data_IF_759062346312
#
_entry.id   IF_759062346312
#
_cell.length_a   1.000
_cell.length_b   1.000
_cell.length_c   1.000
_cell.angle_alpha   90.00
_cell.angle_beta   90.00
_cell.angle_gamma   90.00
#
_symmetry.space_group_name_H-M   'P 1'
#
loop_
_entity.id
_entity.type
_entity.pdbx_description
1 polymer ?
#
# COMPACT_ATOMS: atom_id res chain seq x y z
N UNK A 1 47.52 -37.43 15.46
CA UNK A 1 46.17 -38.30 15.45
C UNK A 1 45.34 -37.35 16.91
N UNK A 2 45.95 -36.93 17.43
CA UNK A 2 45.34 -35.52 18.63
C UNK A 2 44.88 -34.13 17.78
N UNK A 3 45.52 -33.64 16.71
CA UNK A 3 45.21 -32.77 15.96
C UNK A 3 43.80 -32.88 15.12
N UNK A 4 43.72 -34.03 14.74
CA UNK A 4 42.63 -34.57 13.95
C UNK A 4 41.11 -34.32 14.89
N UNK A 5 41.11 -35.24 15.77
CA UNK A 5 40.42 -35.14 16.95
C UNK A 5 39.84 -33.75 17.31
N UNK A 6 41.15 -33.04 17.42
CA UNK A 6 40.72 -31.61 17.82
C UNK A 6 39.89 -30.64 16.83
N UNK A 7 39.98 -31.05 15.86
CA UNK A 7 39.55 -30.51 14.54
C UNK A 7 38.13 -30.69 14.26
N UNK A 8 38.12 -31.69 14.18
CA UNK A 8 36.58 -32.92 14.34
C UNK A 8 36.05 -32.01 15.56
N UNK A 9 36.03 -32.12 16.96
CA UNK A 9 35.57 -31.46 18.23
C UNK A 9 35.11 -30.15 17.53
N UNK A 10 36.03 -29.08 17.12
CA UNK A 10 35.69 -27.67 16.50
C UNK A 10 34.85 -27.96 15.54
N UNK A 11 34.59 -28.43 14.54
CA UNK A 11 33.64 -28.99 13.39
C UNK A 11 32.36 -29.20 14.16
N UNK A 12 32.43 -30.08 15.24
CA UNK A 12 30.63 -30.06 15.72
C UNK A 12 30.41 -29.05 16.60
N UNK A 13 31.02 -28.53 17.19
CA UNK A 13 30.51 -26.85 17.71
C UNK A 13 30.30 -26.00 17.14
N UNK A 14 31.22 -25.97 16.05
CA UNK A 14 30.44 -24.66 14.54
C UNK A 14 29.32 -25.19 14.14
N UNK A 15 29.15 -26.54 13.76
CA UNK A 15 27.74 -26.93 13.30
C UNK A 15 26.58 -26.89 14.50
N UNK A 16 27.18 -27.04 15.40
CA UNK A 16 25.82 -27.23 16.88
C UNK A 16 25.86 -25.68 17.13
N UNK A 17 26.43 -24.49 16.76
CA UNK A 17 26.27 -22.95 16.92
C UNK A 17 25.36 -22.44 15.75
N UNK A 18 25.81 -23.20 14.76
CA UNK A 18 24.62 -22.72 13.49
C UNK A 18 23.79 -23.13 13.40
N UNK A 19 23.39 -24.47 13.59
CA UNK A 19 22.34 -25.18 14.05
C UNK A 19 21.38 -24.15 15.00
N UNK A 20 21.66 -24.42 15.96
CA UNK A 20 20.91 -23.16 17.15
C UNK A 20 20.82 -21.84 16.73
N UNK A 21 22.03 -21.25 16.05
CA UNK A 21 21.41 -19.93 15.20
C UNK A 21 20.40 -20.00 14.64
N UNK A 22 20.29 -20.92 13.27
CA UNK A 22 19.40 -21.13 12.04
C UNK A 22 17.94 -21.05 12.91
N UNK A 23 17.69 -22.11 13.97
CA UNK A 23 16.35 -22.87 14.48
C UNK A 23 16.10 -21.25 15.37
N UNK A 24 16.77 -20.23 16.34
CA UNK A 24 16.05 -19.73 16.95
C UNK A 24 15.87 -18.05 15.82
N UNK A 25 16.36 -18.12 14.88
CA UNK A 25 16.52 -16.68 14.01
C UNK A 25 14.94 -17.24 13.40
N UNK A 26 15.01 -18.48 13.12
CA UNK A 26 13.77 -18.93 12.45
C UNK A 26 12.08 -19.14 13.50
N UNK A 27 12.66 -19.34 14.39
CA UNK A 27 11.48 -19.32 15.86
C UNK A 27 10.93 -17.97 15.63
N UNK A 28 12.14 -17.19 15.86
CA UNK A 28 11.97 -15.20 15.86
C UNK A 28 10.60 -14.94 14.62
N UNK A 29 11.68 -15.14 13.45
CA UNK A 29 10.58 -15.01 12.42
C UNK A 29 9.24 -15.48 12.26
N UNK A 30 9.19 -16.89 12.54
CA UNK A 30 7.63 -17.33 12.95
C UNK A 30 6.80 -16.14 13.45
N UNK A 31 7.60 -16.36 14.65
CA UNK A 31 6.43 -15.35 15.79
C UNK A 31 6.31 -13.46 15.43
N UNK A 32 7.17 -13.12 14.59
CA UNK A 32 7.08 -11.41 14.14
C UNK A 32 6.30 -11.61 12.80
N UNK A 33 6.01 -12.58 12.15
CA UNK A 33 4.83 -13.53 11.23
C UNK A 33 3.52 -13.38 11.64
N UNK A 34 3.39 -14.31 13.07
CA UNK A 34 1.91 -14.78 13.58
C UNK A 34 1.84 -13.20 14.14
N UNK A 35 2.35 -12.20 14.64
CA UNK A 35 1.92 -11.38 15.37
C UNK A 35 1.98 -10.29 14.54
N UNK A 36 1.95 -9.99 12.82
CA UNK A 36 1.88 -9.47 12.49
C UNK A 36 0.72 -9.47 11.68
N UNK A 37 0.46 -11.16 11.55
CA UNK A 37 -1.14 -11.33 10.57
C UNK A 37 -2.19 -10.76 12.02
N UNK A 38 -1.56 -11.26 13.23
CA UNK A 38 -3.10 -10.55 14.43
C UNK A 38 -3.36 -9.34 14.05
N UNK A 39 -2.70 -8.65 14.03
CA UNK A 39 -2.47 -7.47 14.16
C UNK A 39 -3.52 -6.84 12.17
N UNK A 40 -3.06 -7.30 11.48
CA UNK A 40 -3.54 -7.07 10.30
C UNK A 40 -4.95 -8.03 10.42
N UNK A 41 -5.50 -8.92 10.54
CA UNK A 41 -6.63 -9.43 11.17
C UNK A 41 -7.53 -8.80 11.88
N UNK A 42 -7.24 -8.27 12.95
CA UNK A 42 -7.90 -7.19 13.37
C UNK A 42 -8.46 -5.84 13.37
N UNK A 43 -7.71 -5.19 12.02
CA UNK A 43 -7.71 -4.51 11.07
C UNK A 43 -9.21 -4.76 10.59
N UNK A 44 -8.81 -5.85 9.53
CA UNK A 44 -9.82 -6.37 8.72
C UNK A 44 -11.03 -6.76 9.44
N UNK A 45 -10.67 -7.84 10.26
CA UNK A 45 -12.27 -7.58 10.99
C UNK A 45 -13.17 -6.84 11.29
N UNK A 46 -12.86 -5.65 12.15
CA UNK A 46 -13.15 -4.35 12.41
C UNK A 46 -14.00 -3.94 10.72
N UNK A 47 -13.39 -4.18 9.93
CA UNK A 47 -13.98 -3.47 8.45
C UNK A 47 -14.94 -3.88 8.01
N UNK A 48 -14.55 -5.89 8.37
CA UNK A 48 -15.59 -6.77 7.51
C UNK A 48 -17.14 -6.51 8.23
N UNK A 49 -16.64 -6.26 9.47
CA UNK A 49 -18.28 -5.80 10.49
C UNK A 49 -18.84 -4.47 10.02
N UNK A 50 -18.25 -4.00 9.76
CA UNK A 50 -18.96 -2.16 9.03
C UNK A 50 -19.59 -2.09 7.71
N UNK A 51 -18.56 -3.14 6.94
CA UNK A 51 -19.29 -3.76 5.93
C UNK A 51 -20.50 -4.09 5.45
N UNK A 52 -20.65 -5.41 6.40
CA UNK A 52 -22.02 -6.01 6.51
C UNK A 52 -23.01 -5.11 7.45
N UNK A 53 -22.89 -4.36 8.06
CA UNK A 53 -23.90 -3.34 8.90
C UNK A 53 -24.14 -2.43 8.35
N UNK A 54 -23.67 -1.69 7.70
CA UNK A 54 -24.12 -0.68 6.51
C UNK A 54 -24.83 -0.64 5.47
N UNK A 55 -25.26 -0.22 5.37
CA UNK A 55 -26.29 0.22 3.92
C UNK A 55 -26.31 1.60 3.52
N UNK A 56 -26.01 1.91 2.61
CA UNK A 56 -25.81 3.32 2.08
C UNK A 56 -27.26 3.89 1.66
N UNK A 57 -27.75 5.09 1.76
CA UNK A 57 -28.90 5.48 1.42
C UNK A 57 -28.45 6.41 0.35
N UNK A 58 -28.03 7.15 -0.14
CA UNK A 58 -26.62 7.90 -1.07
C UNK A 58 -25.81 7.61 -1.89
N UNK A 59 -26.02 7.78 -3.37
CA UNK A 59 -24.89 7.74 -4.53
C UNK A 59 -23.30 7.85 -4.26
N UNK A 60 -22.97 8.87 -2.88
CA UNK A 60 -21.32 9.12 -2.40
C UNK A 60 -21.93 7.57 -1.21
N UNK A 61 -22.65 7.53 -0.57
CA UNK A 61 -22.31 6.12 0.18
C UNK A 61 -22.48 5.18 0.35
N UNK A 62 -23.29 4.51 -0.94
CA UNK A 62 -23.45 3.54 -1.49
C UNK A 62 -21.83 3.25 -2.24
N UNK A 63 -21.54 4.32 -2.72
CA UNK A 63 -20.23 3.72 -3.34
C UNK A 63 -19.22 4.01 -3.09
N UNK A 64 -18.75 4.58 -1.45
CA UNK A 64 -17.94 4.14 -0.66
C UNK A 64 -18.44 2.67 -0.14
N UNK A 65 -18.90 2.32 0.03
CA UNK A 65 -19.34 1.54 0.59
C UNK A 65 -18.87 -0.14 -0.17
N UNK A 66 -18.91 0.40 -1.51
CA UNK A 66 -18.46 -0.75 -2.38
C UNK A 66 -17.22 -0.77 -2.26
N UNK A 67 -16.30 0.41 -2.83
CA UNK A 67 -15.00 0.57 -2.26
C UNK A 67 -14.36 -0.01 -0.84
N UNK A 68 -15.35 0.28 0.24
CA UNK A 68 -14.58 -0.68 1.40
C UNK A 68 -14.78 -2.22 0.98
N UNK A 69 -15.86 -2.73 0.24
CA UNK A 69 -16.28 -4.20 0.62
C UNK A 69 -15.02 -4.59 -0.40
N UNK A 70 -14.53 -4.21 -1.67
CA UNK A 70 -13.46 -4.52 -2.66
C UNK A 70 -12.32 -4.49 -1.47
N UNK A 71 -12.21 -3.38 -0.71
CA UNK A 71 -10.59 -3.29 -0.07
C UNK A 71 -10.78 -4.23 1.19
N UNK A 72 -12.07 -4.98 2.01
CA UNK A 72 -11.96 -6.11 2.66
C UNK A 72 -11.83 -7.25 1.98
N UNK A 73 -12.52 -7.55 0.48
CA UNK A 73 -11.77 -8.62 0.14
C UNK A 73 -10.22 -8.40 -0.17
N UNK A 74 -10.11 -7.73 -0.72
CA UNK A 74 -8.33 -7.71 -1.17
C UNK A 74 -7.68 -8.10 -0.06
N UNK A 75 -8.05 -6.99 1.43
CA UNK A 75 -7.15 -7.23 2.58
C UNK A 75 -7.06 -8.94 2.72
N UNK A 76 -8.11 -9.45 3.12
CA UNK A 76 -8.71 -10.91 3.55
C UNK A 76 -7.59 -11.77 2.38
N UNK A 77 -7.75 -11.40 1.16
CA UNK A 77 -7.04 -12.63 0.54
C UNK A 77 -5.43 -11.92 0.67
N UNK A 78 -4.63 -11.19 0.32
CA UNK A 78 -3.88 -10.98 0.95
C UNK A 78 -3.10 -11.18 2.22
N UNK A 79 -3.85 -11.32 3.44
CA UNK A 79 -3.16 -12.08 4.63
C UNK A 79 -3.28 -13.48 4.65
N UNK A 80 -4.42 -13.90 4.02
CA UNK A 80 -4.32 -15.73 3.87
C UNK A 80 -3.26 -15.73 3.05
N UNK A 81 -2.31 -14.81 1.90
CA UNK A 81 -1.60 -15.98 1.49
C UNK A 81 -0.47 -14.87 2.11
N UNK A 82 -0.02 -14.19 2.72
CA UNK A 82 1.16 -13.69 3.47
C UNK A 82 2.05 -14.70 3.89
N UNK A 83 2.85 -14.81 3.36
CA UNK A 83 4.09 -15.33 4.54
C UNK A 83 5.31 -14.72 4.75
N UNK A 84 5.63 -13.01 4.65
CA UNK A 84 6.43 -12.02 5.38
C UNK A 84 5.37 -11.16 6.02
N UNK A 85 6.14 -10.61 7.58
CA UNK A 85 5.75 -9.99 8.29
C UNK A 85 5.21 -8.55 7.17
N UNK A 86 5.99 -8.40 6.66
CA UNK A 86 5.92 -7.22 5.30
C UNK A 86 4.30 -7.48 4.26
N UNK A 87 4.31 -8.64 4.41
CA UNK A 87 3.13 -9.13 3.27
C UNK A 87 1.95 -8.96 4.20
N UNK A 88 1.96 -9.19 5.49
CA UNK A 88 0.70 -9.01 6.71
C UNK A 88 0.71 -7.65 6.96
N UNK A 89 1.72 -6.59 6.71
CA UNK A 89 1.31 -5.35 6.79
C UNK A 89 0.60 -4.38 6.06
N UNK A 90 0.94 -4.72 4.45
CA UNK A 90 0.49 -4.11 3.39
C UNK A 90 -0.93 -5.15 3.68
N UNK A 91 -1.44 -5.95 3.88
CA UNK A 91 -3.07 -6.59 4.36
C UNK A 91 -3.32 -5.30 4.95
N UNK A 92 -2.99 -5.13 6.07
CA UNK A 92 -3.36 -4.34 7.23
C UNK A 92 -3.24 -2.78 6.73
N UNK A 93 -2.38 -2.08 5.65
CA UNK A 93 -2.71 -1.07 5.18
C UNK A 93 -4.21 -0.88 4.19
N UNK A 94 -4.16 -2.31 3.15
CA UNK A 94 -5.65 -2.48 2.40
C UNK A 94 -6.80 -1.99 3.22
N UNK A 95 -6.95 -2.75 4.40
CA UNK A 95 -7.86 -2.63 5.66
C UNK A 95 -8.22 -0.96 6.08
N UNK A 96 -6.72 -1.14 6.60
CA UNK A 96 -6.59 0.95 6.81
C UNK A 96 -7.57 1.53 5.64
N UNK A 97 -7.03 1.53 4.85
CA UNK A 97 -8.29 2.26 3.41
C UNK A 97 -9.26 2.25 3.61
N UNK A 98 -9.74 0.82 3.39
CA UNK A 98 -11.08 0.72 3.78
C UNK A 98 -11.64 1.02 4.96
N UNK A 99 -11.55 1.04 5.69
CA UNK A 99 -12.20 1.84 7.17
C UNK A 99 -12.05 3.16 6.71
N UNK A 100 -11.41 3.81 6.06
CA UNK A 100 -11.18 5.72 5.15
C UNK A 100 -12.51 5.57 4.27
N UNK A 101 -12.99 4.15 4.00
CA UNK A 101 -13.88 4.21 2.91
C UNK A 101 -15.63 4.22 3.02
N UNK A 102 -15.10 3.48 4.79
CA UNK A 102 -16.55 3.29 5.64
C UNK A 102 -16.71 4.46 6.62
N UNK A 103 -15.84 5.30 6.84
CA UNK A 103 -15.83 6.17 7.45
C UNK A 103 -16.37 7.61 6.43
N UNK A 104 -15.85 7.17 5.43
CA UNK A 104 -16.98 8.53 3.85
C UNK A 104 -18.19 7.75 3.85
N UNK A 105 -18.26 6.94 4.33
CA UNK A 105 -19.62 6.25 3.77
C UNK A 105 -20.72 6.48 5.10
N UNK A 106 -19.98 6.52 6.27
CA UNK A 106 -20.84 7.49 7.79
C UNK A 106 -21.13 8.52 7.24
N UNK A 107 -19.80 9.60 7.25
CA UNK A 107 -19.89 10.60 6.96
C UNK A 107 -21.09 11.09 5.80
N UNK A 108 -21.23 10.42 4.73
CA UNK A 108 -22.41 10.25 3.48
C UNK A 108 -23.53 10.50 4.36
N UNK A 109 -24.01 9.64 4.94
CA UNK A 109 -25.40 9.17 5.70
C UNK A 109 -25.21 10.25 6.85
N UNK A 110 -24.70 10.92 7.08
CA UNK A 110 -24.97 11.94 8.33
C UNK A 110 -24.36 11.26 9.62
N UNK A 111 -23.98 10.23 9.68
CA UNK A 111 -23.60 9.62 11.10
C UNK A 111 -22.34 9.39 11.63
N UNK A 112 -22.20 9.82 12.97
CA UNK A 112 -21.23 9.36 13.21
C UNK A 112 -19.61 8.87 12.82
N UNK A 113 -18.62 9.70 12.31
CA UNK A 113 -17.46 8.87 11.61
C UNK A 113 -16.96 7.90 12.23
N UNK A 114 -17.03 7.76 13.61
CA UNK A 114 -16.72 6.55 14.02
C UNK A 114 -15.39 6.73 14.57
N UNK A 115 -14.65 5.63 15.50
CA UNK A 115 -13.24 6.20 16.20
C UNK A 115 -12.45 6.20 15.46
N UNK A 116 -10.92 6.98 15.36
CA UNK A 116 -10.00 7.28 15.18
C UNK A 116 -9.73 6.25 13.90
N UNK A 117 -8.37 6.36 12.99
CA UNK A 117 -8.20 5.40 12.06
C UNK A 117 -6.68 5.72 12.07
N UNK A 118 -5.63 4.74 11.99
CA UNK A 118 -4.24 4.99 11.44
C UNK A 118 -4.22 5.48 10.50
N UNK A 119 -3.38 6.60 10.60
CA UNK A 119 -2.63 7.55 9.32
C UNK A 119 -2.45 6.27 8.20
N UNK A 120 -2.76 7.13 6.64
CA UNK A 120 -2.36 5.88 5.37
C UNK A 120 -1.12 6.47 5.15
N UNK A 121 0.17 5.75 4.87
CA UNK A 121 0.76 6.46 3.79
C UNK A 121 1.11 7.26 2.90
N UNK A 122 1.75 8.34 2.60
CA UNK A 122 1.32 9.32 2.04
C UNK A 122 0.73 10.36 1.95
N UNK A 123 -0.29 9.31 2.68
CA UNK A 123 -1.94 10.50 2.71
C UNK A 123 -1.81 12.21 2.95
N UNK A 124 -0.88 12.39 4.31
CA UNK A 124 -0.49 13.67 4.56
C UNK A 124 0.25 14.60 3.64
N UNK A 125 1.29 14.02 3.01
CA UNK A 125 1.82 14.72 1.93
C UNK A 125 0.96 14.87 0.59
N UNK A 126 -0.11 14.10 0.52
CA UNK A 126 -0.98 14.13 -0.41
C UNK A 126 -1.98 14.98 -0.66
N UNK A 127 -2.23 15.82 0.44
CA UNK A 127 -3.08 16.67 1.04
C UNK A 127 -4.68 16.06 0.72
N UNK A 128 -5.34 17.38 1.49
CA UNK A 128 -6.65 17.50 0.96
C UNK A 128 -7.71 18.18 0.18
N UNK A 129 -8.78 18.29 -0.60
CA UNK A 129 -9.92 18.85 -0.74
C UNK A 129 -9.74 19.76 -0.10
N UNK A 130 -10.22 21.07 0.45
CA UNK A 130 -10.50 22.10 1.34
C UNK A 130 -11.72 22.95 0.72
N UNK A 131 -12.19 22.96 -0.23
CA UNK A 131 -12.90 23.85 -0.68
C UNK A 131 -13.42 23.12 -2.52
N UNK A 132 -15.19 23.38 -2.63
CA UNK A 132 -15.59 22.93 -3.66
C UNK A 132 -15.49 23.45 -5.09
N UNK A 133 -14.49 22.36 -6.52
CA UNK A 133 -14.23 23.29 -7.03
C UNK A 133 -14.76 22.49 -8.26
N UNK A 134 -15.22 23.23 -9.61
CA UNK A 134 -15.84 22.99 -10.53
C UNK A 134 -15.08 23.12 -11.82
N UNK A 135 -15.14 22.67 -13.13
CA UNK A 135 -13.89 22.41 -14.15
C UNK A 135 -14.42 22.45 -15.19
N UNK A 136 -14.17 22.92 -15.93
CA UNK A 136 -14.25 21.75 -17.70
C UNK A 136 -12.84 21.99 -17.95
N UNK A 137 -12.94 20.54 -18.56
CA UNK A 137 -11.75 19.99 -18.85
C UNK A 137 -12.32 18.78 -19.71
N UNK A 138 -11.53 18.72 -21.33
CA UNK A 138 -11.84 18.18 -22.09
C UNK A 138 -13.08 18.01 -22.59
N UNK A 139 -14.26 18.80 -22.16
CA UNK A 139 -15.82 18.99 -22.82
C UNK A 139 -16.70 18.57 -21.53
N UNK A 140 -16.01 17.99 -20.28
CA UNK A 140 -16.55 17.46 -18.97
C UNK A 140 -16.67 18.26 -18.48
N UNK A 141 -17.62 18.81 -17.49
CA UNK A 141 -17.21 18.95 -15.88
C UNK A 141 -16.72 17.93 -14.54
N UNK A 142 -15.70 18.51 -14.54
CA UNK A 142 -14.79 17.27 -13.70
C UNK A 142 -15.03 18.49 -11.91
N UNK A 143 -15.09 17.67 -10.95
CA UNK A 143 -15.63 18.36 -9.81
C UNK A 143 -14.96 17.63 -8.79
N UNK A 144 -14.71 18.43 -7.72
CA UNK A 144 -13.96 17.75 -6.35
C UNK A 144 -14.31 18.95 -4.71
N UNK A 145 -15.05 17.95 -3.92
CA UNK A 145 -15.28 18.55 -3.06
C UNK A 145 -14.70 18.45 -1.75
N UNK A 146 -14.68 18.84 -0.20
CA UNK A 146 -14.34 18.53 1.10
C UNK A 146 -15.46 17.13 1.12
N UNK A 147 -16.55 17.60 1.30
CA UNK A 147 -17.69 17.28 1.29
C UNK A 147 -18.48 15.93 0.61
N UNK A 148 -19.43 14.97 0.93
CA UNK A 148 -19.99 13.94 -0.02
C UNK A 148 -21.11 14.84 -0.57
N UNK A 149 -21.74 14.65 -1.79
CA UNK A 149 -22.31 15.04 -2.54
C UNK A 149 -23.16 14.35 -3.93
N UNK A 150 -24.22 14.40 -4.36
CA UNK A 150 -24.65 13.96 -5.63
C UNK A 150 -24.23 14.24 -6.50
N UNK A 151 -23.16 14.99 -6.84
CA UNK A 151 -22.34 15.58 -7.78
C UNK A 151 -20.71 15.09 -7.88
N UNK A 152 -20.38 14.44 -6.44
CA UNK A 152 -19.28 14.35 -6.50
C UNK A 152 -19.15 12.10 -4.97
N UNK A 153 -19.85 11.47 -6.08
CA UNK A 153 -20.18 10.13 -5.18
C UNK A 153 -18.87 9.31 -4.59
N UNK A 154 -17.70 10.17 -5.76
CA UNK A 154 -16.16 8.90 -5.37
C UNK A 154 -15.21 9.57 -4.29
N UNK A 155 -15.24 8.78 -3.31
CA UNK A 155 -14.50 9.11 -2.08
C UNK A 155 -13.05 8.56 -2.87
N UNK A 156 -11.88 9.75 -2.47
CA UNK A 156 -10.75 9.01 -1.92
C UNK A 156 -9.79 9.37 -0.98
N UNK A 157 -9.22 8.01 -0.80
CA UNK A 157 -8.83 8.45 1.01
C UNK A 157 -7.46 9.49 1.00
N UNK A 158 -7.18 9.49 -0.11
CA UNK A 158 -5.58 10.51 0.17
C UNK A 158 -4.49 9.21 -0.13
N UNK A 159 -3.56 10.06 -0.63
CA UNK A 159 -2.70 8.82 -0.63
C UNK A 159 -1.72 8.89 -2.21
N UNK A 160 -0.90 7.88 -1.95
CA UNK A 160 -0.29 7.75 -3.72
C UNK A 160 -0.42 6.93 -4.65
N UNK A 161 -0.94 6.87 -5.54
CA UNK A 161 -1.05 6.26 -7.43
C UNK A 161 -0.22 6.41 -8.39
N UNK A 162 0.48 5.30 -8.21
CA UNK A 162 1.45 5.30 -9.75
C UNK A 162 2.69 6.01 -9.14
N UNK A 163 3.01 6.29 -7.84
CA UNK A 163 3.97 7.04 -7.50
C UNK A 163 3.65 8.59 -7.57
N UNK A 164 2.51 8.60 -8.19
CA UNK A 164 2.07 10.69 -7.28
C UNK A 164 0.85 10.40 -6.72
N UNK A 165 1.22 11.99 -5.68
CA UNK A 165 0.71 12.12 -4.74
C UNK A 165 -1.31 12.46 -5.16
N UNK A 166 -2.12 11.67 -4.44
CA UNK A 166 -3.54 12.29 -5.04
C UNK A 166 -4.15 12.99 -3.91
N UNK A 167 -4.97 14.21 -3.67
CA UNK A 167 -5.36 14.41 -2.20
C UNK A 167 -6.74 13.39 -1.81
N UNK A 168 -7.17 13.76 -0.51
CA UNK A 168 -8.03 13.13 -0.09
C UNK A 168 -9.19 13.81 -0.17
N UNK A 169 -10.03 13.74 -0.87
CA UNK A 169 -11.24 14.19 -1.26
C UNK A 169 -12.68 13.28 -1.95
N UNK A 170 -13.53 13.58 -1.87
CA UNK A 170 -15.00 13.48 -2.99
C UNK A 170 -14.83 14.21 -4.57
N UNK A 171 -15.02 13.30 -5.33
CA UNK A 171 -14.87 13.42 -6.79
C UNK A 171 -16.34 13.21 -7.54
N UNK A 172 -16.30 13.75 -8.91
CA UNK A 172 -17.52 13.79 -9.48
C UNK A 172 -16.76 12.06 -10.41
N UNK A 173 -15.88 12.17 -10.54
CA UNK A 173 -15.19 10.58 -11.44
C UNK A 173 -14.14 10.40 -10.92
N UNK A 174 -13.45 9.18 -10.87
CA UNK A 174 -12.48 9.00 -9.87
C UNK A 174 -10.88 8.62 -10.67
N UNK A 175 -11.05 9.58 -10.90
CA UNK A 175 -10.15 10.31 -12.29
C UNK A 175 -8.29 9.58 -11.54
N UNK A 176 -8.51 8.92 -10.60
CA UNK A 176 -6.96 8.77 -10.27
C UNK A 176 -7.20 6.82 -10.49
N UNK A 177 -8.08 6.25 -10.39
CA UNK A 177 -8.29 4.83 -10.83
C UNK A 177 -7.48 4.20 -12.52
N UNK A 178 -8.00 4.72 -12.86
CA UNK A 178 -6.89 4.64 -14.47
C UNK A 178 -5.52 4.18 -14.05
N UNK A 179 -4.71 5.35 -13.44
CA UNK A 179 -3.77 5.12 -13.01
C UNK A 179 -3.01 3.88 -12.11
N UNK A 180 -4.54 3.59 -11.13
CA UNK A 180 -3.88 2.66 -10.25
C UNK A 180 -4.61 0.93 -10.92
N UNK A 181 -5.05 0.86 -11.94
CA UNK A 181 -5.10 -0.21 -12.65
C UNK A 181 -3.69 -0.30 -13.55
N UNK A 182 -3.53 0.59 -14.21
CA UNK A 182 -2.17 0.71 -15.80
C UNK A 182 -0.83 0.74 -15.14
N UNK A 183 -1.21 1.55 -13.87
CA UNK A 183 0.14 1.76 -13.59
C UNK A 183 0.66 2.90 -13.56
N UNK A 184 0.22 3.68 -14.49
CA UNK A 184 0.75 4.55 -15.68
C UNK A 184 -0.54 5.84 -15.35
N UNK A 185 0.20 6.86 -15.52
CA UNK A 185 -0.77 8.14 -15.58
C UNK A 185 -0.67 8.46 -17.19
N UNK A 186 -2.16 8.92 -17.55
CA UNK A 186 -2.13 9.83 -18.96
C UNK A 186 -1.73 10.70 -19.22
N UNK A 187 -1.70 11.43 -20.42
CA UNK A 187 -1.27 12.83 -20.98
C UNK A 187 -1.76 13.66 -20.42
N UNK A 188 -2.59 13.82 -20.15
CA UNK A 188 -4.01 14.57 -19.79
C UNK A 188 -3.58 15.26 -18.10
N UNK A 189 -3.39 14.52 -17.51
CA UNK A 189 -3.51 13.93 -15.67
C UNK A 189 -2.44 15.04 -15.11
N UNK A 190 -1.56 15.86 -15.54
CA UNK A 190 -0.98 17.21 -14.54
C UNK A 190 -1.97 18.24 -15.29
N UNK A 191 -2.74 18.56 -16.08
CA UNK A 191 -3.47 19.49 -16.63
C UNK A 191 -4.72 19.14 -15.86
N UNK A 192 -5.10 18.40 -15.56
CA UNK A 192 -6.45 18.36 -14.78
C UNK A 192 -6.15 18.54 -13.51
N UNK A 193 -4.89 17.92 -12.81
CA UNK A 193 -4.33 17.88 -11.66
C UNK A 193 -4.14 19.62 -11.52
N UNK A 194 -3.51 20.43 -12.20
CA UNK A 194 -3.28 21.90 -12.15
C UNK A 194 -4.81 22.50 -12.38
N UNK A 195 -5.74 22.00 -12.93
CA UNK A 195 -7.04 22.77 -13.22
C UNK A 195 -7.76 22.29 -11.95
N UNK A 196 -7.43 21.21 -11.50
CA UNK A 196 -8.68 20.84 -10.25
C UNK A 196 -7.92 21.69 -9.06
N UNK A 197 -6.60 21.66 -8.61
CA UNK A 197 -5.79 22.01 -7.08
C UNK A 197 -4.84 23.29 -7.31
N UNK A 198 -4.91 23.81 -8.78
CA UNK A 198 -4.67 25.16 -8.51
C UNK A 198 -4.28 26.11 -7.53
N UNK A 199 -3.31 26.39 -6.35
CA UNK A 199 -3.94 28.06 -5.67
C UNK A 199 -4.64 26.95 -4.06
N UNK A 200 -5.38 25.15 -4.73
CA UNK A 200 -5.79 25.33 -2.67
C UNK A 200 -5.10 25.20 -1.85
N UNK A 201 -5.53 25.29 -0.62
CA UNK A 201 -4.51 25.55 0.51
C UNK A 201 -4.50 24.36 1.33
N UNK A 202 -5.46 23.11 0.76
CA UNK A 202 -5.04 21.85 1.48
C UNK A 202 -3.87 20.73 0.83
N UNK A 203 -3.74 21.43 -0.82
CA UNK A 203 -2.80 20.87 -2.03
C UNK A 203 -1.82 21.69 -2.11
N UNK A 204 -0.65 21.57 -0.83
CA UNK A 204 0.79 22.37 -0.79
C UNK A 204 1.30 22.33 -1.99
N UNK A 205 1.42 21.73 -3.22
CA UNK A 205 2.36 21.00 -4.47
C UNK A 205 1.42 21.29 -5.58
N UNK A 206 2.32 22.01 -6.91
CA UNK A 206 1.78 22.51 -7.80
C UNK A 206 2.04 20.84 -8.82
N UNK A 207 1.33 20.86 -10.09
CA UNK A 207 1.76 20.23 -11.08
C UNK A 207 2.61 19.60 -11.78
N UNK A 208 4.01 20.53 -11.64
CA UNK A 208 5.25 19.76 -11.53
C UNK A 208 5.73 18.82 -10.77
N UNK A 209 5.28 19.37 -9.55
CA UNK A 209 5.74 18.70 -8.16
C UNK A 209 4.73 17.47 -8.31
N UNK A 210 3.34 17.43 -8.44
CA UNK A 210 2.70 16.15 -8.99
C UNK A 210 3.44 15.05 -10.13
N UNK A 211 3.62 15.68 -11.03
CA UNK A 211 4.26 14.74 -12.16
C UNK A 211 5.83 14.12 -11.97
N UNK A 212 6.26 14.84 -10.84
CA UNK A 212 7.77 14.34 -10.39
C UNK A 212 7.21 13.58 -9.30
N UNK A 213 6.11 12.92 -8.53
CA UNK A 213 5.62 12.13 -7.18
C UNK A 213 5.67 13.08 -5.97
N UNK A 214 6.09 14.00 -6.50
CA UNK A 214 6.33 15.33 -5.52
C UNK A 214 5.28 15.58 -4.43
N UNK A 215 5.05 14.65 -3.38
CA UNK A 215 3.67 15.91 -2.24
C UNK A 215 4.12 17.57 -1.62
N UNK A 216 3.51 17.47 -0.78
CA UNK A 216 3.30 19.14 0.06
C UNK A 216 4.84 19.18 0.78
N UNK A 217 5.65 18.69 0.30
CA UNK A 217 7.27 19.00 0.65
C UNK A 217 8.31 17.74 1.46
N UNK A 218 7.22 17.19 2.57
CA UNK A 218 7.59 16.40 3.16
C UNK A 218 8.61 15.32 2.68
N UNK A 219 7.88 14.91 1.88
CA UNK A 219 8.30 13.23 0.62
C UNK A 219 10.03 13.65 -0.07
N UNK A 220 10.09 15.00 -0.27
CA UNK A 220 11.32 15.32 -0.95
C UNK A 220 12.76 14.69 -0.10
N UNK A 221 12.65 14.52 1.49
CA UNK A 221 13.35 13.42 1.66
C UNK A 221 13.37 12.28 1.88
N UNK A 222 12.05 11.69 0.88
CA UNK A 222 11.53 10.36 0.75
C UNK A 222 12.22 10.14 -0.20
N UNK A 223 12.74 10.64 -1.59
CA UNK A 223 12.84 10.72 -3.06
C UNK A 223 14.68 10.89 -2.92
N UNK A 224 15.48 11.35 -1.98
CA UNK A 224 16.51 10.94 -1.59
C UNK A 224 17.13 9.65 -1.20
N UNK A 225 15.61 9.11 0.07
CA UNK A 225 16.20 7.77 0.43
C UNK A 225 15.32 7.30 -0.37
N UNK A 226 16.59 6.43 -0.69
CA UNK A 226 16.15 5.77 -2.35
C UNK A 226 15.03 4.56 -2.01
N UNK A 227 14.12 3.97 -2.63
CA UNK A 227 13.84 3.31 -2.72
C UNK A 227 15.26 1.86 -3.21
N UNK A 228 15.53 1.11 -2.43
CA UNK A 228 16.54 0.45 -2.36
C UNK A 228 17.85 0.51 -1.71
N UNK A 229 18.05 0.51 -0.69
CA UNK A 229 19.58 0.54 0.01
C UNK A 229 19.75 0.99 1.32
N UNK A 230 19.85 0.66 2.03
CA UNK A 230 20.97 0.39 3.36
C UNK A 230 20.56 1.77 4.29
N UNK A 231 20.19 0.83 5.54
CA UNK A 231 20.24 1.07 6.74
C UNK A 231 21.43 1.41 7.09
N UNK A 232 22.45 2.12 7.03
CA UNK A 232 23.79 2.81 7.36
C UNK A 232 23.94 3.76 7.95
N UNK A 233 24.29 3.66 9.16
CA UNK A 233 24.58 4.65 10.24
C UNK A 233 24.76 4.00 11.73
N UNK A 234 26.00 4.11 12.41
CA UNK A 234 27.71 4.26 11.81
C UNK A 234 27.92 3.77 13.34
N UNK A 235 28.59 2.68 13.68
CA UNK A 235 29.94 3.01 15.06
C UNK A 235 31.20 1.94 14.09
N UNK A 236 31.70 2.96 13.77
CA UNK A 236 33.28 2.25 13.67
C UNK A 236 33.77 1.28 14.17
N UNK A 237 34.07 0.34 14.21
CA UNK A 237 35.60 -0.06 14.85
C UNK A 237 36.25 -1.20 14.34
N UNK A 238 37.00 -0.76 13.71
CA UNK A 238 37.91 -1.77 12.77
C UNK A 238 38.53 -3.46 12.88
N UNK A 239 38.90 -4.13 11.44
CA UNK A 239 39.32 -5.60 11.29
C UNK A 239 38.44 -5.75 9.97
N UNK A 240 40.12 -5.53 9.69
CA UNK A 240 39.96 -6.11 8.09
C UNK A 240 40.21 -7.72 8.38
N UNK A 241 39.41 -8.00 7.11
CA UNK A 241 39.50 -9.47 6.58
C UNK A 241 38.71 -9.30 5.37
N UNK A 242 39.74 -9.66 4.01
CA UNK A 242 39.42 -9.83 2.55
C UNK A 242 38.54 -11.32 2.44
N UNK A 243 37.55 -11.15 1.87
CA UNK A 243 37.60 -12.85 1.16
C UNK A 243 36.48 -12.42 -0.09
N UNK A 244 36.99 -12.50 -1.11
CA UNK A 244 36.37 -12.71 -2.98
C UNK A 244 35.73 -13.59 -2.83
N UNK A 245 34.40 -13.59 -3.00
CA UNK A 245 33.74 -14.34 -4.17
C UNK A 245 32.49 -13.85 -4.32
N UNK A 246 32.18 -13.82 -6.20
CA UNK A 246 31.46 -14.39 -7.33
C UNK A 246 30.82 -13.50 -7.52
N UNK A 247 30.61 -12.24 -8.54
CA UNK A 247 29.52 -12.18 -9.88
C UNK A 247 28.73 -12.92 -9.44
N UNK A 248 27.02 -12.78 -9.42
CA UNK A 248 25.91 -13.74 -10.15
C UNK A 248 24.97 -12.55 -10.54
N UNK A 249 24.78 -13.27 -12.13
CA UNK A 249 23.89 -12.87 -12.88
C UNK A 249 22.58 -12.95 -12.36
N UNK A 250 22.02 -11.87 -12.21
CA UNK A 250 20.55 -11.52 -11.85
C UNK A 250 19.71 -11.78 -13.15
N UNK A 251 19.56 -12.79 -14.45
CA UNK A 251 19.24 -12.90 -15.38
C UNK A 251 17.46 -12.74 -15.14
N UNK A 252 16.82 -12.21 -16.09
CA UNK A 252 15.58 -11.84 -16.08
C UNK A 252 14.50 -13.72 -15.82
N UNK A 253 13.40 -13.45 -15.80
CA UNK A 253 12.86 -14.61 -15.33
C UNK A 253 11.76 -14.16 -16.33
N UNK A 254 11.55 -15.21 -17.50
CA UNK A 254 10.93 -15.22 -18.20
C UNK A 254 9.16 -15.56 -17.84
N UNK A 255 8.02 -14.47 -18.46
CA UNK A 255 6.86 -14.59 -18.40
C UNK A 255 6.48 -15.51 -19.91
N UNK A 256 6.59 -16.97 -19.34
CA UNK A 256 6.08 -18.09 -20.62
C UNK A 256 4.65 -18.59 -19.96
N UNK A 257 4.27 -18.83 -21.31
CA UNK A 257 2.90 -19.36 -20.79
C UNK A 257 3.01 -21.01 -20.71
N UNK A 258 1.75 -21.66 -19.85
CA UNK A 258 1.73 -22.98 -19.74
C UNK A 258 0.42 -23.04 -20.46
N UNK A 259 -0.19 -23.87 -21.71
CA UNK A 259 -1.31 -24.38 -22.20
C UNK A 259 -2.08 -25.19 -21.00
N UNK A 260 -2.92 -25.40 -20.46
CA UNK A 260 -3.70 -26.41 -19.98
C UNK A 260 -4.86 -26.83 -20.72
N UNK A 261 -4.96 -27.37 -21.70
CA UNK A 261 -5.86 -28.52 -22.59
C UNK A 261 -5.90 -29.49 -21.86
N UNK A 262 -7.08 -29.90 -21.99
CA UNK A 262 -7.97 -31.03 -22.12
C UNK A 262 -8.09 -32.36 -21.07
N UNK A 263 -8.66 -32.38 -20.79
CA UNK A 263 -8.71 -33.82 -19.69
C UNK A 263 -10.70 -33.95 -20.20
N UNK A 264 -11.09 -35.08 -20.95
CA UNK A 264 -12.44 -35.37 -21.16
C UNK A 264 -12.26 -36.53 -19.90
N UNK A 265 -13.09 -36.39 -19.31
CA UNK A 265 -14.31 -36.98 -18.19
C UNK A 265 -15.85 -37.00 -18.18
N UNK A 266 -16.30 -37.54 -19.39
CA UNK A 266 -16.91 -38.09 -19.14
C UNK A 266 -17.81 -38.73 -18.18
N UNK A 267 -18.95 -39.33 -17.44
CA UNK A 267 -19.90 -40.52 -17.17
C UNK A 267 -20.89 -40.21 -15.97
N UNK A 268 -22.15 -40.32 -16.14
CA UNK A 268 -23.35 -40.18 -15.00
C UNK A 268 -23.72 -38.66 -14.87
#
# INVERSE_FOLDING_TARGET
MGQLLLIAVVILLVVGVVVVMQRRSGANTARTLDDAKADARQAIERLGGQVYMLVGDSPAAKQALADAAERHTAAGSQIDQATSPAQARLAKQTAIEGLYYIRAARTAMGMDPGPAIPELDGRKSAGEVTENREIDFEGRTVQASPAPSPTTPNYYPGGRVAGRPVPAGWYSEPWWKPALVAGAWGVGSMLLFSALFSGMAGVNYDATAFENGIGDGTDAGALDAGYYGGGGGGDMDGGDAGGDVGGGDFGGGDFGGGDFGGGDFGGF
#
